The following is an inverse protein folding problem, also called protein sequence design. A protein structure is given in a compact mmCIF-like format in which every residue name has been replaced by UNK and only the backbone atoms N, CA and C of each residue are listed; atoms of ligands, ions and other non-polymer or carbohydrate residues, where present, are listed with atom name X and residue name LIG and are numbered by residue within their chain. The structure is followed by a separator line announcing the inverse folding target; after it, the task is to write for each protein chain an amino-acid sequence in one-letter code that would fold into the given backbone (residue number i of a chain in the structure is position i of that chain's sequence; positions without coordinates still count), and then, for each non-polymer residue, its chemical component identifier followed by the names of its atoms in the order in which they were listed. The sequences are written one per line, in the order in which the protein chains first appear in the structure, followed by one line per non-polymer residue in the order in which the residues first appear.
data_IF_540443938232
#
_entry.id   IF_540443938232
#
_cell.length_a   1.000
_cell.length_b   1.000
_cell.length_c   1.000
_cell.angle_alpha   90.00
_cell.angle_beta   90.00
_cell.angle_gamma   90.00
#
_symmetry.space_group_name_H-M   'P 1'
#
loop_
_entity.id
_entity.type
_entity.pdbx_description
1 polymer ?
#
# COMPACT_ATOMS: atom_id res chain seq x y z
N UNK A 1 11.39 72.98 -36.23
CA UNK A 1 10.27 72.43 -35.04
C UNK A 1 9.32 71.00 -35.52
N UNK A 2 9.24 70.83 -36.25
CA UNK A 2 8.69 69.51 -36.85
C UNK A 2 9.83 68.68 -36.88
N UNK A 3 10.85 68.31 -37.19
CA UNK A 3 12.26 67.63 -37.58
C UNK A 3 12.14 66.99 -35.47
N UNK A 4 11.99 67.16 -34.60
CA UNK A 4 12.48 67.45 -33.75
C UNK A 4 11.66 66.81 -32.90
N UNK A 5 10.11 66.65 -33.49
CA UNK A 5 8.90 66.13 -33.10
C UNK A 5 8.67 64.87 -33.27
N UNK A 6 9.59 64.17 -34.52
CA UNK A 6 9.33 62.90 -35.52
C UNK A 6 10.50 62.49 -35.04
N UNK A 7 11.62 62.35 -34.70
CA UNK A 7 12.67 61.84 -33.79
C UNK A 7 11.97 61.59 -32.80
N UNK A 8 11.78 62.23 -31.37
CA UNK A 8 11.02 61.67 -30.09
C UNK A 8 9.75 60.48 -30.63
N UNK A 9 9.14 60.39 -31.48
CA UNK A 9 7.73 59.75 -31.58
C UNK A 9 8.88 58.32 -32.53
N UNK A 10 9.60 58.21 -32.91
CA UNK A 10 10.60 57.38 -33.78
C UNK A 10 11.44 56.58 -32.31
N UNK A 11 11.87 57.25 -31.60
CA UNK A 11 12.87 57.05 -30.13
C UNK A 11 11.84 56.46 -29.00
N UNK A 12 10.61 56.63 -29.03
CA UNK A 12 9.51 56.32 -28.04
C UNK A 12 9.45 54.74 -28.76
N UNK A 13 8.93 54.97 -30.15
CA UNK A 13 8.50 53.40 -30.32
C UNK A 13 9.47 52.28 -30.32
N UNK A 14 10.80 52.89 -30.97
CA UNK A 14 11.61 52.02 -30.70
C UNK A 14 12.26 51.40 -29.41
N UNK A 15 12.06 52.06 -28.56
CA UNK A 15 12.15 51.80 -26.57
C UNK A 15 10.90 50.69 -26.14
N UNK A 16 9.36 51.15 -27.04
CA UNK A 16 8.61 50.24 -26.72
C UNK A 16 8.57 49.07 -27.22
N UNK A 17 9.10 49.04 -28.20
CA UNK A 17 9.25 47.53 -29.53
C UNK A 17 10.47 46.55 -28.44
N UNK A 18 11.23 47.49 -28.01
CA UNK A 18 12.41 46.88 -27.32
C UNK A 18 11.95 46.14 -25.85
N UNK A 19 11.19 46.84 -25.28
CA UNK A 19 10.61 46.59 -23.81
C UNK A 19 9.60 45.85 -24.00
N UNK A 20 8.58 45.77 -24.84
CA UNK A 20 7.77 44.39 -25.44
C UNK A 20 8.73 43.04 -25.46
N UNK A 21 9.75 43.25 -26.49
CA UNK A 21 10.71 42.20 -27.01
C UNK A 21 11.03 41.54 -25.76
N UNK A 22 11.71 42.21 -24.89
CA UNK A 22 12.25 41.75 -23.21
C UNK A 22 11.17 41.05 -22.61
N UNK A 23 10.21 41.69 -22.46
CA UNK A 23 9.26 41.37 -21.56
C UNK A 23 8.76 40.12 -22.28
N UNK A 24 8.23 39.94 -23.50
CA UNK A 24 8.34 38.63 -24.93
C UNK A 24 9.15 37.61 -24.23
N UNK A 25 10.13 37.68 -24.29
CA UNK A 25 11.59 36.42 -24.34
C UNK A 25 11.66 36.33 -22.28
N UNK A 26 11.19 37.61 -21.47
CA UNK A 26 11.26 36.96 -20.39
C UNK A 26 10.26 35.91 -19.87
N UNK A 27 8.61 36.71 -20.57
CA UNK A 27 7.99 35.73 -20.20
C UNK A 27 7.78 33.98 -20.92
N UNK A 28 8.85 33.86 -21.98
CA UNK A 28 9.19 32.77 -22.70
C UNK A 28 10.04 32.36 -22.21
N UNK A 29 11.25 32.88 -21.33
CA UNK A 29 12.24 32.24 -20.47
C UNK A 29 11.57 31.73 -19.62
N UNK A 30 10.26 32.38 -18.45
CA UNK A 30 10.05 31.93 -17.46
C UNK A 30 8.96 30.53 -17.75
N UNK A 31 8.59 31.02 -19.22
CA UNK A 31 7.45 29.73 -19.88
C UNK A 31 8.41 28.68 -19.90
N UNK A 32 9.82 28.67 -20.29
CA UNK A 32 10.61 27.50 -20.59
C UNK A 32 11.71 27.28 -19.22
N UNK A 33 11.30 28.26 -18.30
CA UNK A 33 11.51 27.44 -17.05
C UNK A 33 10.79 26.84 -16.21
N UNK A 34 9.83 27.41 -16.63
CA UNK A 34 8.34 26.13 -16.44
C UNK A 34 7.90 25.27 -16.96
N UNK A 35 8.47 25.10 -18.16
CA UNK A 35 8.44 24.19 -18.80
C UNK A 35 10.04 23.15 -19.27
N UNK A 36 10.54 23.42 -17.97
CA UNK A 36 11.51 21.82 -17.58
C UNK A 36 10.34 21.64 -17.07
N UNK A 37 10.22 20.07 -17.43
CA UNK A 37 9.56 18.99 -16.97
C UNK A 37 10.45 18.96 -15.27
N UNK A 38 10.10 19.20 -14.60
CA UNK A 38 10.96 19.36 -13.38
C UNK A 38 11.04 18.04 -12.69
N UNK A 39 11.46 16.63 -13.55
CA UNK A 39 11.23 15.50 -12.72
C UNK A 39 12.18 15.47 -11.87
N UNK A 40 12.05 14.98 -10.71
CA UNK A 40 12.43 14.81 -9.36
C UNK A 40 13.53 13.33 -9.60
N UNK A 41 15.05 14.20 -8.56
CA UNK A 41 15.64 12.87 -8.89
C UNK A 41 15.77 12.08 -7.72
N UNK A 42 15.56 10.53 -7.63
CA UNK A 42 15.38 9.69 -6.68
C UNK A 42 17.30 10.05 -5.88
N UNK A 43 16.84 10.11 -4.58
CA UNK A 43 18.37 9.44 -3.73
C UNK A 43 17.82 8.95 -2.65
N UNK A 44 18.89 7.95 -1.96
CA UNK A 44 18.66 6.89 -0.94
C UNK A 44 18.50 7.30 0.35
N UNK A 45 17.60 6.63 0.84
CA UNK A 45 16.97 7.26 1.82
C UNK A 45 18.17 7.59 3.56
N UNK A 46 19.66 6.58 3.28
CA UNK A 46 20.51 6.45 4.35
C UNK A 46 21.47 7.70 3.60
N UNK A 47 21.57 8.44 2.43
CA UNK A 47 21.84 9.41 2.10
C UNK A 47 21.58 10.78 2.10
N UNK A 48 20.18 10.68 3.05
CA UNK A 48 19.88 12.04 3.44
C UNK A 48 18.91 11.85 5.27
N UNK A 49 19.58 10.80 5.10
CA UNK A 49 19.13 10.53 6.57
C UNK A 49 19.95 10.62 7.95
N UNK A 50 21.14 10.60 7.24
CA UNK A 50 22.44 10.56 7.81
C UNK A 50 22.81 11.98 8.86
N UNK A 51 22.05 13.23 7.99
CA UNK A 51 22.07 14.51 8.11
C UNK A 51 21.71 15.08 9.44
N UNK A 52 21.07 14.36 10.46
CA UNK A 52 20.18 14.55 11.59
C UNK A 52 20.35 16.27 11.97
N UNK A 53 21.47 16.90 11.48
CA UNK A 53 22.42 18.35 12.10
C UNK A 53 21.77 19.08 10.81
N UNK A 54 21.29 18.42 9.49
CA UNK A 54 21.19 19.08 8.23
C UNK A 54 20.02 19.16 7.74
N UNK A 55 18.92 19.19 8.05
CA UNK A 55 16.93 19.63 7.31
C UNK A 55 17.26 19.98 6.40
N UNK A 56 17.73 20.95 5.53
CA UNK A 56 17.78 21.70 4.74
C UNK A 56 17.92 21.48 3.23
N UNK A 57 17.78 20.48 3.01
CA UNK A 57 18.11 19.59 1.90
C UNK A 57 16.62 19.71 1.34
N UNK A 58 16.36 19.78 0.31
CA UNK A 58 15.17 20.34 -0.86
C UNK A 58 14.68 18.45 -1.03
N UNK A 59 14.03 18.22 -0.18
CA UNK A 59 13.85 16.74 -0.67
C UNK A 59 12.15 16.46 -0.33
N UNK A 60 11.66 15.13 -0.73
CA UNK A 60 10.01 14.98 -0.22
C UNK A 60 10.55 13.85 0.06
N UNK A 61 10.12 13.20 1.08
CA UNK A 61 9.81 11.79 1.35
C UNK A 61 8.49 11.19 1.18
N UNK A 62 8.71 10.17 0.34
CA UNK A 62 7.69 9.68 0.16
C UNK A 62 7.05 8.15 0.71
N UNK A 63 6.20 7.48 1.27
CA UNK A 63 5.81 6.08 1.59
C UNK A 63 6.44 6.14 3.13
N UNK A 64 7.32 6.85 3.36
CA UNK A 64 8.42 6.86 5.19
C UNK A 64 7.59 6.91 6.24
N UNK A 65 7.83 6.02 6.79
CA UNK A 65 7.38 6.02 8.33
C UNK A 65 8.00 7.51 8.93
N UNK A 66 6.79 8.60 9.19
CA UNK A 66 6.19 9.97 9.60
C UNK A 66 7.08 10.62 10.38
N UNK A 67 8.09 9.98 11.20
CA UNK A 67 9.35 10.47 12.04
C UNK A 67 10.29 11.29 12.18
N UNK A 68 10.51 11.26 10.93
CA UNK A 68 12.05 12.35 10.58
C UNK A 68 12.03 13.22 9.53
N UNK A 69 10.63 13.68 8.77
CA UNK A 69 10.90 14.81 7.68
C UNK A 69 9.96 15.28 7.49
N UNK A 70 9.88 16.76 7.80
CA UNK A 70 9.00 17.92 7.59
C UNK A 70 8.00 17.99 6.08
N UNK A 71 8.60 17.36 5.06
CA UNK A 71 8.26 17.06 3.98
C UNK A 71 8.06 15.89 3.38
N UNK A 72 6.77 15.35 4.25
CA UNK A 72 6.33 14.33 3.56
C UNK A 72 4.68 13.61 2.85
N UNK A 73 5.30 12.98 2.06
CA UNK A 73 3.62 12.21 1.61
C UNK A 73 3.37 10.84 1.62
N UNK A 74 2.93 10.20 2.90
CA UNK A 74 2.87 8.83 3.22
C UNK A 74 1.57 8.90 3.48
N UNK A 75 0.89 7.54 3.27
CA UNK A 75 -0.49 7.07 4.10
C UNK A 75 -0.73 6.41 5.48
N UNK A 76 0.93 6.29 6.12
CA UNK A 76 1.16 5.51 6.70
C UNK A 76 0.35 6.14 7.76
N UNK A 77 0.07 5.45 9.31
CA UNK A 77 -0.99 5.81 10.65
C UNK A 77 0.14 6.90 11.34
N UNK A 78 -0.75 7.78 11.93
CA UNK A 78 -0.23 9.14 12.74
C UNK A 78 0.35 10.21 11.63
N UNK A 79 0.25 10.20 9.99
CA UNK A 79 0.31 10.74 9.17
C UNK A 79 -0.18 11.99 8.91
N UNK A 80 -1.17 11.97 9.24
CA UNK A 80 -2.52 12.92 9.36
C UNK A 80 -1.98 14.42 9.31
N UNK A 81 -0.94 14.67 10.40
CA UNK A 81 -0.25 16.25 10.98
C UNK A 81 0.19 16.38 9.59
N UNK A 82 1.10 15.78 8.73
CA UNK A 82 1.88 16.32 8.25
C UNK A 82 1.47 16.07 6.59
N UNK A 83 0.23 15.72 6.04
CA UNK A 83 -0.45 16.04 5.14
C UNK A 83 -1.58 17.30 4.84
N UNK A 84 -0.78 17.98 3.87
CA UNK A 84 -2.13 19.16 3.29
C UNK A 84 -3.21 18.37 3.81
N UNK A 85 -4.11 19.24 4.17
CA UNK A 85 -5.59 19.29 4.03
C UNK A 85 -6.43 18.97 2.86
N UNK A 86 -5.73 19.83 1.88
CA UNK A 86 -6.44 19.11 0.36
C UNK A 86 -5.97 18.21 -0.35
N UNK A 87 -4.90 17.26 0.17
CA UNK A 87 -4.27 16.22 -0.15
C UNK A 87 -5.01 15.15 0.40
N UNK A 88 -5.34 13.98 -0.40
CA UNK A 88 -6.43 12.88 0.19
C UNK A 88 -6.42 11.19 -0.52
N UNK A 89 -6.14 10.26 0.00
CA UNK A 89 -5.86 9.10 -0.82
C UNK A 89 -5.27 7.97 -0.11
N UNK A 90 -6.08 6.91 -0.46
CA UNK A 90 -5.91 5.74 0.87
C UNK A 90 -4.27 5.34 0.32
N UNK A 91 -3.43 5.15 -0.41
CA UNK A 91 -1.84 5.08 -0.95
C UNK A 91 -1.59 6.16 -0.76
N UNK A 92 0.09 6.13 -0.81
CA UNK A 92 1.48 6.99 -0.89
C UNK A 92 1.36 7.41 -2.27
N UNK A 93 0.77 6.58 -2.75
CA UNK A 93 0.55 6.92 -4.45
C UNK A 93 -0.62 7.80 -4.85
N UNK A 94 -1.86 7.61 -4.02
CA UNK A 94 -2.73 7.97 -3.77
C UNK A 94 -2.50 9.52 -3.53
N UNK A 95 -1.73 9.79 -2.91
CA UNK A 95 -1.66 11.43 -2.48
C UNK A 95 -0.13 11.94 -3.23
N UNK A 96 0.33 11.52 -3.65
CA UNK A 96 1.18 11.57 -4.97
C UNK A 96 1.02 12.21 -5.93
N UNK A 97 0.06 11.19 -6.72
CA UNK A 97 -0.82 11.46 -7.95
C UNK A 97 -1.52 12.52 -8.03
N UNK A 98 -2.25 12.74 -6.33
CA UNK A 98 -3.32 14.53 -6.34
C UNK A 98 -2.57 15.67 -5.96
N UNK A 99 -1.38 14.95 -5.58
CA UNK A 99 -0.09 16.41 -5.41
C UNK A 99 0.08 16.65 -6.77
N UNK A 100 0.54 15.92 -7.72
CA UNK A 100 0.90 16.15 -9.21
C UNK A 100 -0.63 16.51 -9.88
N UNK A 101 -1.69 16.10 -9.40
CA UNK A 101 -2.81 16.62 -10.46
C UNK A 101 -2.99 17.92 -10.13
N UNK A 102 -3.26 18.18 -8.79
CA UNK A 102 -3.55 19.91 -8.36
C UNK A 102 -2.05 20.67 -8.26
N UNK A 103 -1.11 20.60 -8.85
CA UNK A 103 0.44 21.12 -8.78
C UNK A 103 0.52 21.82 -7.29
N UNK A 104 0.64 20.83 -6.75
CA UNK A 104 0.43 21.45 -5.26
C UNK A 104 1.29 21.31 -5.17
N UNK A 105 1.81 22.50 -4.05
CA UNK A 105 3.20 23.79 -3.54
C UNK A 105 4.44 22.42 -3.33
N UNK A 106 3.81 21.42 -2.59
CA UNK A 106 4.55 20.62 -2.01
C UNK A 106 5.40 19.86 -2.46
N UNK A 107 5.07 20.04 -3.70
CA UNK A 107 5.95 19.48 -4.95
C UNK A 107 7.29 20.12 -5.32
N UNK A 108 6.71 21.34 -5.38
CA UNK A 108 7.90 22.92 -5.46
C UNK A 108 8.88 23.23 -4.17
N UNK A 109 8.97 22.37 -3.34
CA UNK A 109 9.88 22.13 -2.08
C UNK A 109 10.80 21.33 -2.34
N UNK A 110 10.97 20.58 -3.35
CA UNK A 110 11.79 19.36 -3.55
C UNK A 110 12.22 19.08 -4.64
N UNK A 111 13.61 19.04 -4.62
CA UNK A 111 14.14 18.60 -6.58
C UNK A 111 14.49 17.32 -5.85
N UNK A 112 14.61 16.64 -5.10
CA UNK A 112 14.52 15.04 -4.86
C UNK A 112 13.61 14.40 -3.77
N UNK A 113 13.74 13.28 -4.41
CA UNK A 113 12.60 12.24 -3.70
C UNK A 113 13.17 11.14 -2.90
N UNK A 114 12.83 10.64 -1.81
CA UNK A 114 13.24 9.83 -1.08
C UNK A 114 12.34 8.61 -0.29
N UNK A 115 12.79 7.63 0.11
CA UNK A 115 11.82 6.07 0.51
C UNK A 115 12.86 5.48 1.46
N UNK A 116 12.36 5.17 2.96
CA UNK A 116 13.08 4.63 3.56
C UNK A 116 13.17 3.13 3.45
N UNK A 117 12.13 2.21 2.87
CA UNK A 117 11.98 0.68 2.38
C UNK A 117 12.04 0.64 0.50
N UNK A 118 11.46 -0.73 0.52
CA UNK A 118 11.18 -0.93 -0.98
C UNK A 118 10.12 -1.63 -0.88
N UNK A 119 8.61 -1.75 -1.46
CA UNK A 119 7.97 -2.06 -1.74
C UNK A 119 6.89 -1.68 -3.18
N UNK A 120 5.47 -2.03 -3.39
CA UNK A 120 4.99 -1.43 -4.58
C UNK A 120 4.79 0.10 -4.05
N UNK A 121 3.81 0.60 -3.41
CA UNK A 121 3.25 1.54 -3.35
C UNK A 121 4.59 2.65 -3.20
N UNK A 122 5.73 2.55 -2.20
CA UNK A 122 7.12 2.88 -2.39
C UNK A 122 7.42 3.39 -4.03
N UNK A 123 7.57 2.45 -4.52
CA UNK A 123 8.38 2.12 -5.83
C UNK A 123 7.20 3.06 -7.12
N UNK A 124 5.91 3.07 -6.82
CA UNK A 124 4.62 3.32 -7.86
C UNK A 124 4.65 4.73 -7.52
N UNK A 125 4.99 5.43 -5.85
CA UNK A 125 5.38 6.92 -5.74
C UNK A 125 6.38 7.37 -6.43
N UNK A 126 7.51 6.63 -6.25
CA UNK A 126 8.85 7.48 -6.85
C UNK A 126 8.81 7.58 -8.15
N UNK A 127 8.54 6.31 -9.21
CA UNK A 127 8.08 6.11 -10.01
C UNK A 127 7.50 7.51 -10.75
N UNK A 128 6.20 7.33 -10.04
CA UNK A 128 5.44 8.98 -10.23
C UNK A 128 6.39 10.19 -10.60
N UNK A 129 7.28 10.26 -9.18
CA UNK A 129 7.87 11.25 -9.36
C UNK A 129 8.84 12.01 -10.20
N UNK A 130 9.80 10.74 -10.30
CA UNK A 130 10.84 10.79 -11.56
C UNK A 130 10.81 10.41 -12.68
N UNK A 131 9.37 10.87 -12.88
CA UNK A 131 8.88 10.23 -13.89
C UNK A 131 8.07 11.80 -14.56
N UNK A 132 7.83 12.12 -16.37
CA UNK A 132 7.43 13.16 -17.03
C UNK A 132 6.01 13.40 -16.19
N UNK A 133 5.64 14.42 -15.70
CA UNK A 133 4.42 14.46 -15.06
C UNK A 133 3.11 13.81 -16.02
N UNK A 134 3.46 14.72 -17.17
CA UNK A 134 2.24 14.63 -18.06
C UNK A 134 1.84 12.97 -18.35
N UNK A 135 3.14 11.73 -19.09
CA UNK A 135 2.94 11.02 -18.92
C UNK A 135 2.42 9.88 -17.68
N UNK A 136 2.55 10.14 -16.49
CA UNK A 136 2.07 9.90 -15.13
C UNK A 136 0.73 10.10 -15.22
N UNK A 137 0.25 11.19 -15.87
CA UNK A 137 -1.42 11.53 -15.60
C UNK A 137 -2.00 11.05 -16.37
N UNK A 138 -1.49 10.48 -17.61
CA UNK A 138 -2.19 9.51 -18.52
C UNK A 138 -2.31 8.28 -18.17
N UNK A 139 -1.45 7.26 -17.29
CA UNK A 139 -1.15 6.75 -16.82
C UNK A 139 -2.06 6.27 -15.58
N UNK A 140 -2.40 7.51 -14.75
CA UNK A 140 -3.01 7.51 -13.25
C UNK A 140 -3.69 6.42 -12.86
N UNK A 141 -4.99 5.94 -13.66
CA UNK A 141 -5.46 4.51 -13.31
C UNK A 141 -4.50 3.15 -13.17
N UNK A 142 -3.77 3.63 -14.14
CA UNK A 142 -2.87 1.87 -13.52
C UNK A 142 -2.07 2.58 -12.32
N UNK A 143 -1.54 3.33 -12.30
CA UNK A 143 -0.45 3.55 -10.95
C UNK A 143 -1.49 3.29 -9.93
N UNK A 144 -2.85 3.98 -9.52
CA UNK A 144 -3.58 3.57 -8.20
C UNK A 144 -3.86 2.24 -8.43
N UNK A 145 -4.27 1.66 -9.30
CA UNK A 145 -4.67 0.07 -9.41
C UNK A 145 -3.47 -0.40 -8.89
N UNK A 146 -2.01 -0.41 -9.35
CA UNK A 146 -0.39 -1.14 -9.04
C UNK A 146 -0.53 -0.63 -7.85
N UNK A 147 -0.56 0.26 -7.22
CA UNK A 147 -0.88 0.81 -5.48
C UNK A 147 -1.72 -0.45 -4.84
N UNK A 148 -3.01 -0.20 -5.31
CA UNK A 148 -4.35 -0.97 -4.48
C UNK A 148 -3.59 -2.14 -4.51
N UNK A 149 -3.35 -2.96 -5.33
CA UNK A 149 -3.21 -4.44 -5.42
C UNK A 149 -1.87 -4.33 -5.03
N UNK A 150 -0.75 -3.92 -5.14
CA UNK A 150 0.58 -3.78 -4.74
C UNK A 150 0.63 -3.74 -3.14
N UNK A 151 -0.36 -3.11 -2.51
CA UNK A 151 0.13 -2.91 -1.13
C UNK A 151 -0.79 -3.29 -0.41
N UNK A 152 -2.27 -3.42 -0.61
CA UNK A 152 -3.43 -3.43 0.06
C UNK A 152 -3.75 -4.69 -0.53
N UNK A 153 -3.14 -5.43 -1.53
CA UNK A 153 -3.68 -6.39 -1.71
C UNK A 153 -4.73 -6.59 -2.70
N UNK A 154 -5.57 -5.71 -3.08
CA UNK A 154 -6.58 -5.70 -3.33
C UNK A 154 -6.94 -6.14 -4.84
N UNK A 155 -6.89 -6.68 -5.36
CA UNK A 155 -7.70 -6.97 -6.46
C UNK A 155 -9.02 -6.96 -6.94
N UNK A 156 -9.47 -5.82 -7.61
CA UNK A 156 -10.47 -6.63 -8.23
C UNK A 156 -10.46 -7.05 -9.24
N UNK A 157 -11.20 -8.41 -9.09
CA UNK A 157 -11.34 -9.59 -10.01
C UNK A 157 -12.63 -9.50 -10.64
N UNK A 158 -13.60 -8.86 -10.66
CA UNK A 158 -14.45 -8.83 -10.95
C UNK A 158 -14.67 -7.47 -12.23
N UNK A 159 -13.89 -6.42 -12.06
CA UNK A 159 -13.24 -5.36 -13.06
C UNK A 159 -12.23 -6.28 -13.93
N UNK A 160 -11.59 -6.60 -13.65
CA UNK A 160 -10.46 -7.59 -14.16
C UNK A 160 -11.17 -8.95 -15.27
N UNK A 161 -11.86 -9.38 -14.86
CA UNK A 161 -13.33 -10.33 -15.52
C UNK A 161 -13.74 -9.44 -17.00
N UNK A 162 -14.21 -7.85 -16.31
CA UNK A 162 -14.99 -7.61 -17.00
C UNK A 162 -13.67 -6.73 -18.63
N UNK A 163 -12.71 -7.46 -18.43
CA UNK A 163 -11.35 -6.48 -19.10
C UNK A 163 -11.33 -5.40 -18.96
N UNK A 164 -10.95 -4.79 -17.86
CA UNK A 164 -11.15 -3.26 -17.41
C UNK A 164 -9.08 -3.52 -17.42
N UNK A 165 -8.68 -2.74 -17.92
CA UNK A 165 -7.01 -3.05 -18.93
C UNK A 165 -6.23 -2.46 -17.85
N UNK A 166 -6.90 -1.49 -16.88
CA UNK A 166 -6.34 -0.60 -15.93
C UNK A 166 -5.83 -1.61 -15.01
N UNK A 167 -6.96 -2.08 -14.67
CA UNK A 167 -6.64 -3.28 -13.37
C UNK A 167 -5.91 -4.88 -13.85
N UNK A 168 -5.71 -4.85 -15.21
CA UNK A 168 -4.72 -5.65 -16.11
C UNK A 168 -3.40 -5.29 -15.84
N UNK A 169 -3.54 -3.74 -16.01
CA UNK A 169 -2.00 -3.22 -16.51
C UNK A 169 -1.12 -3.33 -14.84
N UNK A 170 -1.94 -2.75 -13.86
CA UNK A 170 -1.73 -2.94 -12.54
C UNK A 170 -1.39 -4.33 -11.85
N UNK A 171 -2.23 -5.19 -12.27
CA UNK A 171 -1.42 -6.88 -11.74
C UNK A 171 -0.80 -6.98 -12.76
N UNK A 172 -0.17 -7.01 -13.74
CA UNK A 172 0.57 -7.16 -14.44
C UNK A 172 1.96 -6.60 -13.88
N UNK A 173 1.86 -5.35 -13.64
CA UNK A 173 3.20 -4.55 -13.24
C UNK A 173 3.55 -5.22 -11.61
N UNK A 174 2.42 -5.73 -10.78
CA UNK A 174 2.70 -6.35 -9.63
C UNK A 174 3.33 -7.35 -9.54
N UNK A 175 2.91 -8.64 -10.54
CA UNK A 175 3.57 -9.66 -10.89
C UNK A 175 5.04 -9.73 -11.29
N UNK A 176 5.16 -8.65 -11.95
CA UNK A 176 6.55 -8.56 -12.55
C UNK A 176 7.60 -7.82 -11.49
N UNK A 177 7.51 -6.70 -10.99
CA UNK A 177 7.79 -7.04 -9.27
C UNK A 177 8.05 -7.91 -8.54
N UNK A 178 7.07 -8.00 -8.43
CA UNK A 178 7.34 -9.70 -7.41
C UNK A 178 7.58 -10.77 -8.02
N UNK A 179 8.04 -10.92 -9.01
CA UNK A 179 9.02 -11.83 -9.75
C UNK A 179 10.02 -12.01 -9.75
N UNK A 180 10.90 -10.62 -10.61
CA UNK A 180 11.99 -10.27 -10.21
C UNK A 180 12.48 -9.90 -9.32
N UNK A 181 11.70 -9.17 -8.29
CA UNK A 181 12.07 -9.16 -7.13
C UNK A 181 12.57 -10.75 -6.40
N UNK A 182 11.86 -11.65 -5.78
CA UNK A 182 12.43 -12.95 -6.11
C UNK A 182 13.59 -13.38 -6.64
N UNK A 183 13.44 -13.17 -7.88
CA UNK A 183 14.46 -13.67 -8.76
C UNK A 183 16.04 -13.24 -8.31
N UNK A 184 16.02 -11.90 -8.18
CA UNK A 184 17.27 -11.04 -8.51
C UNK A 184 17.73 -10.64 -6.71
N UNK A 185 16.94 -10.89 -5.76
CA UNK A 185 17.25 -10.58 -4.28
C UNK A 185 16.57 -11.43 -3.22
N UNK A 186 17.15 -11.15 -2.36
CA UNK A 186 16.85 -11.75 -0.72
C UNK A 186 15.88 -11.76 -0.80
N UNK A 187 14.74 -12.26 0.14
CA UNK A 187 13.40 -12.08 0.37
C UNK A 187 13.57 -10.91 1.09
N UNK A 188 12.68 -10.03 1.07
CA UNK A 188 12.49 -8.79 2.39
C UNK A 188 12.85 -9.12 3.66
N UNK A 189 13.70 -8.11 4.19
CA UNK A 189 13.78 -8.18 5.48
C UNK A 189 15.53 -9.21 6.05
N UNK A 190 15.54 -9.72 4.95
CA UNK A 190 16.92 -10.54 4.87
C UNK A 190 18.36 -9.96 5.01
N UNK A 191 18.21 -9.30 4.06
CA UNK A 191 19.61 -8.62 3.67
C UNK A 191 19.61 -6.89 3.18
N UNK A 192 18.83 -6.60 3.50
CA UNK A 192 18.66 -5.20 3.06
C UNK A 192 19.19 -4.54 1.79
N UNK A 193 18.65 -5.71 1.11
CA UNK A 193 19.18 -5.00 -0.64
C UNK A 193 18.47 -4.10 -1.05
N UNK A 194 17.08 -3.21 -0.41
CA UNK A 194 16.30 -2.18 -0.48
C UNK A 194 17.09 -1.62 -1.75
N UNK A 195 18.17 -0.55 -1.24
CA UNK A 195 19.00 -0.09 -2.01
C UNK A 195 19.82 -0.49 -3.47
N UNK A 196 19.45 -1.50 -3.61
CA UNK A 196 19.89 -2.06 -5.60
C UNK A 196 18.91 -2.14 -6.25
N UNK A 197 17.42 -2.47 -5.18
CA UNK A 197 16.50 -2.95 -6.01
C UNK A 197 16.00 -1.51 -6.83
N UNK A 198 16.14 -0.05 -6.40
CA UNK A 198 15.82 0.89 -6.87
C UNK A 198 16.66 1.32 -8.42
N UNK A 199 17.92 1.26 -8.31
CA UNK A 199 18.29 1.67 -9.46
C UNK A 199 18.43 0.69 -10.73
N UNK A 200 17.80 -1.00 -10.24
CA UNK A 200 17.15 -1.44 -11.16
C UNK A 200 15.59 -1.58 -11.63
N UNK A 201 15.00 -1.07 -10.99
CA UNK A 201 13.61 -0.99 -11.32
C UNK A 201 12.82 0.42 -12.00
N UNK A 202 13.87 1.37 -11.36
CA UNK A 202 14.01 2.42 -11.94
C UNK A 202 14.64 3.02 -13.72
N UNK A 203 15.31 1.78 -13.85
CA UNK A 203 16.07 1.57 -15.09
C UNK A 203 15.49 0.81 -15.97
N UNK A 204 14.38 0.07 -15.42
CA UNK A 204 13.83 -0.89 -16.56
C UNK A 204 13.20 -0.75 -17.38
N UNK A 205 13.06 -0.71 -18.50
CA UNK A 205 12.17 -0.13 -19.68
C UNK A 205 10.83 -1.25 -19.46
N UNK A 206 10.16 -1.87 -19.00
CA UNK A 206 9.68 -3.18 -19.28
C UNK A 206 8.74 -2.57 -18.44
N UNK A 207 9.10 -1.73 -17.29
CA UNK A 207 7.99 -1.44 -16.05
C UNK A 207 6.97 -0.03 -17.27
N UNK A 208 7.92 0.51 -17.57
CA UNK A 208 6.76 1.49 -18.48
C UNK A 208 6.26 0.67 -20.10
N UNK A 209 6.32 -0.52 -20.23
CA UNK A 209 5.63 -1.07 -21.57
C UNK A 209 4.70 -1.48 -20.60
N UNK A 210 4.71 -2.25 -20.05
CA UNK A 210 3.64 -2.93 -19.03
C UNK A 210 2.63 -1.62 -18.69
N UNK A 211 2.73 -0.57 -18.25
CA UNK A 211 1.99 0.76 -17.50
C UNK A 211 1.43 1.78 -19.10
N UNK A 212 1.67 1.17 -19.97
CA UNK A 212 1.73 1.79 -21.08
C UNK A 212 1.01 0.33 -22.22
N UNK A 213 0.73 -0.92 -21.99
CA UNK A 213 -0.23 -1.68 -22.47
C UNK A 213 0.44 -2.51 -23.40
N UNK A 214 1.85 -2.54 -23.12
CA UNK A 214 3.23 -3.18 -24.01
C UNK A 214 3.43 -4.55 -23.24
N UNK A 215 2.66 -4.67 -21.41
CA UNK A 215 3.79 -5.60 -20.52
C UNK A 215 3.47 -7.05 -21.36
N UNK A 216 2.63 -7.59 -22.26
CA UNK A 216 2.19 -8.95 -22.80
C UNK A 216 4.16 -9.33 -23.83
N UNK A 217 4.70 -8.33 -24.09
CA UNK A 217 5.99 -8.56 -24.68
C UNK A 217 6.90 -9.22 -24.02
N UNK A 218 6.42 -9.54 -22.48
CA UNK A 218 7.63 -9.53 -21.42
C UNK A 218 7.20 -11.02 -20.80
N UNK A 219 5.90 -10.74 -20.61
CA UNK A 219 5.01 -11.58 -20.42
C UNK A 219 5.61 -13.46 -19.51
N UNK A 220 6.18 -14.21 -20.62
CA UNK A 220 6.60 -15.40 -20.81
C UNK A 220 7.97 -15.34 -20.34
N UNK A 221 8.87 -14.46 -20.29
CA UNK A 221 9.88 -14.55 -20.05
C UNK A 221 10.26 -14.10 -17.82
N UNK A 222 8.68 -13.16 -17.71
CA UNK A 222 9.45 -12.38 -16.76
C UNK A 222 8.09 -12.91 -15.53
N UNK A 223 6.73 -12.68 -15.62
CA UNK A 223 5.75 -12.68 -14.83
C UNK A 223 4.83 -13.17 -15.07
N UNK A 224 4.47 -13.61 -16.36
CA UNK A 224 3.10 -14.25 -16.77
C UNK A 224 2.53 -15.55 -15.67
N UNK A 225 3.95 -16.92 -15.12
CA UNK A 225 3.76 -17.80 -14.06
C UNK A 225 2.67 -17.24 -13.08
N UNK A 226 3.19 -16.26 -12.65
CA UNK A 226 2.54 -15.16 -10.84
C UNK A 226 1.70 -15.40 -11.72
N UNK A 227 1.09 -14.52 -13.10
CA UNK A 227 -0.11 -13.75 -13.17
C UNK A 227 -1.57 -15.11 -13.25
N UNK A 228 -0.65 -16.52 -13.90
CA UNK A 228 -1.85 -17.59 -14.14
C UNK A 228 -2.22 -17.84 -12.99
N UNK A 229 -1.11 -17.88 -11.72
CA UNK A 229 -1.66 -18.62 -10.25
C UNK A 229 -2.62 -17.70 -9.79
N UNK A 230 -2.56 -15.94 -9.85
CA UNK A 230 -3.35 -15.58 -9.14
C UNK A 230 -4.41 -15.66 -10.18
N UNK A 231 -4.73 -15.92 -11.00
CA UNK A 231 -6.00 -16.06 -11.72
C UNK A 231 -6.81 -17.27 -11.36
N UNK A 232 -5.82 -18.76 -11.46
CA UNK A 232 -6.05 -19.73 -11.11
C UNK A 232 -6.65 -20.02 -9.54
N UNK A 233 -6.01 -19.15 -9.26
CA UNK A 233 -6.31 -19.68 -7.23
C UNK A 233 -7.67 -18.51 -7.12
N UNK A 234 -7.99 -17.58 -7.82
CA UNK A 234 -9.04 -16.81 -8.35
C UNK A 234 -10.59 -17.53 -8.19
N UNK A 235 -10.08 -18.20 -9.43
CA UNK A 235 -10.92 -19.77 -9.53
C UNK A 235 -11.41 -20.59 -8.56
N UNK A 236 -10.37 -20.78 -8.13
CA UNK A 236 -10.12 -22.28 -6.80
C UNK A 236 -11.00 -21.68 -5.47
N UNK A 237 -11.38 -20.48 -5.19
CA UNK A 237 -11.96 -20.61 -4.09
C UNK A 237 -13.50 -20.53 -4.13
N UNK A 238 -13.61 -21.64 -3.34
CA UNK A 238 -15.14 -22.40 -3.61
C UNK A 238 -16.59 -21.27 -2.43
N UNK A 239 -16.23 -20.66 -1.86
CA UNK A 239 -16.78 -19.69 -0.71
C UNK A 239 -16.34 -18.83 -0.33
N UNK A 240 -17.18 -17.37 -0.55
CA UNK A 240 -16.87 -16.01 0.28
C UNK A 240 -17.95 -15.86 0.79
N UNK A 241 -18.15 -15.80 2.40
CA UNK A 241 -19.26 -15.53 3.63
C UNK A 241 -18.76 -14.29 4.27
N UNK A 242 -19.60 -13.04 3.87
CA UNK A 242 -19.18 -11.57 4.48
C UNK A 242 -20.35 -11.40 6.10
N UNK A 243 -19.28 -11.20 7.33
CA UNK A 243 -19.67 -10.59 8.07
C UNK A 243 -19.37 -9.32 8.76
N UNK A 244 -19.82 -8.34 8.21
CA UNK A 244 -19.84 -7.18 7.58
C UNK A 244 -19.58 -5.89 9.07
N UNK A 245 -20.60 -6.36 10.18
CA UNK A 245 -20.54 -6.13 11.29
C UNK A 245 -19.30 -6.42 11.99
N UNK A 246 -19.00 -7.60 11.99
CA UNK A 246 -17.43 -8.09 12.44
C UNK A 246 -16.26 -7.71 11.71
N UNK A 247 -16.69 -6.87 10.03
CA UNK A 247 -15.51 -6.56 9.42
C UNK A 247 -14.84 -7.95 8.92
N UNK A 248 -15.20 -9.20 9.04
CA UNK A 248 -15.02 -10.32 8.93
C UNK A 248 -15.36 -10.71 7.49
N UNK A 249 -14.24 -11.46 6.78
CA UNK A 249 -14.76 -12.67 5.51
C UNK A 249 -14.15 -13.43 5.57
N UNK A 250 -15.18 -14.34 5.29
CA UNK A 250 -14.42 -16.22 5.20
C UNK A 250 -13.97 -16.20 3.94
N UNK A 251 -12.91 -17.12 3.50
CA UNK A 251 -12.86 -17.55 2.39
C UNK A 251 -12.49 -19.26 2.48
N UNK A 252 -12.86 -19.89 1.60
CA UNK A 252 -12.82 -21.47 1.34
C UNK A 252 -12.44 -21.63 0.73
N UNK A 253 -11.40 -22.57 0.42
CA UNK A 253 -10.23 -22.87 -0.96
C UNK A 253 -10.05 -24.04 -0.57
N UNK A 254 -9.30 -25.10 -1.45
CA UNK A 254 -9.07 -26.48 -1.33
C UNK A 254 -7.60 -26.52 -0.51
N UNK A 255 -6.86 -25.49 -1.17
CA UNK A 255 -5.45 -25.47 -0.77
C UNK A 255 -5.44 -23.54 -0.52
N UNK A 256 -4.27 -23.35 -0.05
CA UNK A 256 -3.48 -21.96 0.13
C UNK A 256 -3.40 -21.15 -0.83
N UNK A 257 -3.86 -20.10 -1.29
CA UNK A 257 -4.27 -19.37 -2.25
C UNK A 257 -3.06 -18.06 -2.59
N UNK A 258 -2.71 -17.48 -3.66
CA UNK A 258 -2.23 -16.15 -3.78
C UNK A 258 -2.90 -15.28 -2.81
N UNK A 259 -2.02 -14.38 -2.72
CA UNK A 259 -2.24 -13.00 -1.86
C UNK A 259 -3.47 -12.32 -2.39
N UNK A 260 -3.18 -11.73 -3.40
CA UNK A 260 -4.00 -11.26 -4.59
C UNK A 260 -5.32 -11.72 -4.83
N UNK A 261 -5.08 -13.16 -5.07
CA UNK A 261 -6.34 -13.46 -4.61
C UNK A 261 -7.45 -13.63 -3.23
N UNK A 262 -6.71 -14.26 -2.57
CA UNK A 262 -7.22 -13.98 -0.96
C UNK A 262 -8.12 -12.80 -0.66
N UNK A 263 -7.26 -12.00 -0.77
CA UNK A 263 -7.95 -10.25 -1.28
C UNK A 263 -8.85 -10.17 -1.53
N UNK A 264 -9.13 -10.39 -2.78
CA UNK A 264 -9.68 -9.99 -3.86
C UNK A 264 -11.17 -9.96 -3.70
N UNK A 265 -11.56 -8.61 -4.14
CA UNK A 265 -12.52 -8.19 -4.38
C UNK A 265 -13.85 -8.29 -2.59
N UNK A 266 -12.79 -8.50 -1.89
CA UNK A 266 -13.61 -8.63 -0.41
C UNK A 266 -13.13 -6.05 0.54
N UNK A 267 -14.34 -5.70 0.82
CA UNK A 267 -13.61 -4.74 1.75
C UNK A 267 -13.63 -5.42 2.92
N UNK A 268 -13.61 -6.29 3.93
CA UNK A 268 -13.79 -6.52 4.91
C UNK A 268 -12.29 -6.58 5.50
N UNK A 269 -11.67 -6.20 6.67
CA UNK A 269 -10.57 -5.71 7.38
C UNK A 269 -10.03 -6.99 7.86
N UNK A 270 -10.84 -8.01 8.14
CA UNK A 270 -10.04 -9.12 8.50
C UNK A 270 -10.63 -10.49 7.70
N UNK A 271 -9.65 -11.28 7.82
CA UNK A 271 -10.02 -12.49 6.47
C UNK A 271 -9.69 -14.18 7.39
N UNK A 272 -10.59 -14.70 7.51
CA UNK A 272 -10.52 -15.88 7.81
C UNK A 272 -10.44 -17.08 6.71
N UNK A 273 -9.44 -17.58 6.33
CA UNK A 273 -9.17 -18.39 5.27
C UNK A 273 -9.19 -19.74 5.87
N UNK A 274 -9.93 -20.48 5.19
CA UNK A 274 -10.21 -22.14 5.67
C UNK A 274 -10.14 -22.77 4.16
N UNK A 275 -9.13 -23.95 4.59
CA UNK A 275 -8.65 -24.60 3.52
C UNK A 275 -9.02 -26.17 3.86
N UNK A 276 -8.83 -27.49 3.12
CA UNK A 276 -8.85 -28.41 2.93
C UNK A 276 -7.92 -29.40 3.93
N UNK A 277 -8.65 -30.16 5.25
CA UNK A 277 -7.53 -30.99 6.56
C UNK A 277 -7.47 -29.65 7.70
N UNK A 278 -8.57 -29.03 8.07
CA UNK A 278 -9.13 -28.02 8.77
C UNK A 278 -7.52 -27.41 9.29
N UNK A 279 -7.17 -27.03 7.89
CA UNK A 279 -5.92 -25.54 7.68
C UNK A 279 -6.56 -24.47 7.91
N UNK A 280 -6.62 -23.37 9.28
CA UNK A 280 -6.83 -22.09 9.09
C UNK A 280 -5.48 -21.29 9.24
N UNK A 281 -5.75 -19.87 8.94
CA UNK A 281 -5.00 -18.93 8.78
C UNK A 281 -5.95 -17.46 9.54
N UNK A 282 -6.12 -16.72 10.31
CA UNK A 282 -6.63 -15.58 10.36
C UNK A 282 -6.18 -14.59 10.38
N UNK A 283 -6.33 -13.47 10.16
CA UNK A 283 -5.79 -12.30 8.79
C UNK A 283 -6.10 -10.90 9.14
N UNK A 284 -5.65 -9.78 10.03
CA UNK A 284 -5.45 -8.85 9.91
C UNK A 284 -4.97 -7.97 9.12
N UNK A 285 -5.59 -7.72 7.92
CA UNK A 285 -5.03 -6.68 6.38
C UNK A 285 -4.39 -5.82 6.81
N UNK A 286 -4.03 -5.11 5.81
CA UNK A 286 -3.20 -3.70 6.29
C UNK A 286 -3.72 -2.45 5.88
N UNK A 287 -5.30 -2.71 5.34
CA UNK A 287 -6.02 -1.20 5.54
C UNK A 287 -5.74 -1.04 6.53
N UNK A 288 -5.95 -2.01 7.82
CA UNK A 288 -6.20 -1.23 9.28
C UNK A 288 -4.68 -1.09 10.08
N UNK A 289 -3.86 -1.34 9.11
CA UNK A 289 -2.62 -0.80 9.46
C UNK A 289 -2.24 0.70 9.42
N UNK A 290 -2.81 1.49 8.47
CA UNK A 290 -2.87 2.62 7.75
C UNK A 290 -3.92 3.99 7.86
N UNK A 291 -3.52 4.64 7.34
CA UNK A 291 -4.94 5.52 7.28
C UNK A 291 -5.88 5.88 5.93
N UNK A 292 -6.54 4.63 6.11
CA UNK A 292 -7.79 5.06 4.83
C UNK A 292 -8.78 6.40 4.55
N UNK A 293 -8.88 6.88 3.44
CA UNK A 293 -9.32 8.33 3.32
C UNK A 293 -11.03 7.63 2.76
N UNK A 294 -11.03 6.89 1.78
CA UNK A 294 -12.25 6.46 1.14
C UNK A 294 -13.05 5.52 1.99
N UNK A 295 -13.05 4.88 3.12
CA UNK A 295 -13.77 3.83 3.86
C UNK A 295 -13.57 4.50 5.54
N UNK A 296 -14.51 3.82 6.00
CA UNK A 296 -13.79 4.03 7.62
C UNK A 296 -13.61 2.13 7.95
N UNK A 297 -12.99 1.77 9.13
CA UNK A 297 -12.66 1.00 9.19
C UNK A 297 -12.91 0.31 10.85
N UNK A 298 -12.94 -1.17 10.77
CA UNK A 298 -13.28 -1.43 12.38
C UNK A 298 -11.86 -1.33 13.14
N UNK A 299 -11.51 -1.64 14.40
CA UNK A 299 -10.48 -1.59 15.11
C UNK A 299 -9.75 -2.38 15.39
N UNK A 300 -8.55 -2.77 15.33
CA UNK A 300 -7.62 -3.83 15.31
C UNK A 300 -7.95 -4.49 16.61
N UNK A 301 -8.71 -5.67 16.82
CA UNK A 301 -8.55 -6.51 18.35
C UNK A 301 -7.38 -7.04 18.23
N UNK A 302 -7.05 -7.11 19.48
CA UNK A 302 -5.37 -8.11 19.84
C UNK A 302 -5.74 -9.45 19.57
N UNK A 303 -5.54 -10.37 18.53
CA UNK A 303 -5.95 -11.40 18.13
C UNK A 303 -4.91 -12.56 19.37
N UNK A 304 -3.92 -12.18 19.79
CA UNK A 304 -3.31 -13.03 21.03
C UNK A 304 -3.97 -13.67 22.61
N UNK A 305 -4.86 -13.13 22.24
CA UNK A 305 -5.45 -13.41 23.18
C UNK A 305 -6.81 -14.48 22.52
N UNK A 306 -7.51 -14.93 21.61
CA UNK A 306 -8.19 -15.40 20.78
C UNK A 306 -6.89 -16.91 20.70
N UNK A 307 -5.53 -16.75 20.06
CA UNK A 307 -4.63 -17.67 20.36
C UNK A 307 -4.29 -18.65 21.34
N UNK A 308 -4.17 -17.61 22.49
CA UNK A 308 -4.41 -18.46 23.96
C UNK A 308 -5.64 -19.36 23.88
N UNK A 309 -6.82 -18.49 23.82
CA UNK A 309 -7.81 -19.78 24.35
C UNK A 309 -7.73 -20.79 23.51
N UNK A 310 -7.40 -20.35 21.95
CA UNK A 310 -7.41 -21.65 21.13
C UNK A 310 -6.50 -22.53 21.58
N UNK A 311 -5.52 -21.85 21.84
CA UNK A 311 -4.35 -23.39 22.65
C UNK A 311 -4.44 -24.55 23.85
N UNK A 312 -5.39 -23.41 24.25
CA UNK A 312 -5.97 -23.66 26.02
C UNK A 312 -7.26 -24.95 25.58
N UNK A 313 -8.03 -24.73 24.56
CA UNK A 313 -9.36 -25.51 24.02
C UNK A 313 -8.69 -27.00 23.18
N UNK A 314 -7.68 -26.95 22.65
CA UNK A 314 -7.39 -27.69 21.18
C UNK A 314 -5.82 -28.42 22.15
N UNK A 315 -5.21 -28.07 22.60
CA UNK A 315 -3.96 -28.17 23.40
C UNK A 315 -2.72 -27.90 22.10
N UNK A 316 -3.33 -27.17 20.90
CA UNK A 316 -2.49 -27.18 20.14
C UNK A 316 -1.72 -25.75 20.33
N UNK A 317 -0.27 -25.09 19.26
CA UNK A 317 0.29 -24.16 19.56
C UNK A 317 -0.20 -22.91 18.78
N UNK A 318 -1.16 -22.56 19.24
CA UNK A 318 -1.93 -21.51 18.45
C UNK A 318 -1.05 -20.06 18.45
N UNK A 319 -1.01 -19.88 17.66
CA UNK A 319 0.00 -17.95 18.21
C UNK A 319 -0.36 -16.90 17.01
N UNK A 320 -0.36 -15.79 17.61
CA UNK A 320 -0.69 -14.50 16.91
C UNK A 320 0.42 -13.62 16.89
N UNK A 321 0.62 -12.77 15.87
CA UNK A 321 1.55 -11.54 15.52
C UNK A 321 0.89 -10.34 16.70
N UNK A 322 1.59 -9.08 17.17
CA UNK A 322 1.09 -8.49 17.57
C UNK A 322 0.10 -7.30 16.50
N UNK A 323 -1.02 -6.92 17.59
CA UNK A 323 -2.34 -6.28 16.32
C UNK A 323 -1.26 -5.20 15.94
N UNK A 324 0.47 -4.28 16.00
CA UNK A 324 0.98 -3.69 16.29
C UNK A 324 1.84 -3.79 14.44
N UNK A 325 1.88 -5.10 14.06
CA UNK A 325 2.58 -5.83 13.23
C UNK A 325 1.68 -5.08 12.07
N UNK A 326 1.54 -5.10 10.55
CA UNK A 326 1.54 -4.58 9.55
C UNK A 326 0.29 -5.40 8.84
N UNK A 327 0.32 -6.82 8.89
CA UNK A 327 -0.39 -7.56 8.76
C UNK A 327 -0.43 -9.10 9.65
N UNK A 328 -1.07 -7.89 10.88
CA UNK A 328 -0.90 -9.54 12.27
C UNK A 328 -1.91 -10.75 11.80
N UNK A 329 -0.95 -11.80 11.76
CA UNK A 329 -1.64 -13.04 11.49
C UNK A 329 -1.48 -13.86 12.81
N UNK A 330 -2.82 -14.71 12.87
CA UNK A 330 -2.81 -16.14 13.68
C UNK A 330 -2.91 -17.13 13.21
N UNK A 331 -2.63 -18.12 14.10
CA UNK A 331 -2.31 -20.00 13.10
C UNK A 331 -1.61 -20.28 13.63
N UNK A 332 -1.63 -21.65 13.63
CA UNK A 332 -1.18 -22.83 14.48
C UNK A 332 0.74 -23.32 14.25
N UNK A 333 1.50 -22.57 14.83
CA UNK A 333 2.87 -22.89 14.89
C UNK A 333 3.44 -24.30 15.44
N UNK A 334 4.59 -24.72 14.43
CA UNK A 334 5.11 -26.10 15.53
C UNK A 334 6.24 -25.38 16.25
N UNK A 335 6.87 -25.77 17.48
CA UNK A 335 7.47 -25.26 18.28
C UNK A 335 8.66 -25.48 18.13
N UNK A 336 9.27 -26.11 17.07
CA UNK A 336 10.49 -26.22 16.45
C UNK A 336 10.58 -25.72 15.15
N UNK A 337 10.18 -24.76 14.68
CA UNK A 337 9.49 -23.45 13.19
C UNK A 337 8.73 -22.75 13.49
N UNK A 338 8.97 -21.94 14.10
CA UNK A 338 8.40 -20.38 13.91
C UNK A 338 8.81 -19.92 12.58
N UNK A 339 7.82 -19.43 12.01
CA UNK A 339 7.85 -18.12 10.69
C UNK A 339 9.16 -17.06 11.01
N UNK A 340 9.96 -16.75 10.21
CA UNK A 340 10.72 -15.78 10.14
C UNK A 340 9.50 -14.73 9.72
N UNK A 341 10.38 -13.46 9.60
CA UNK A 341 9.34 -12.15 9.11
C UNK A 341 9.18 -12.47 7.34
N UNK A 342 9.92 -12.85 6.66
CA UNK A 342 9.74 -13.15 5.49
C UNK A 342 9.02 -14.38 5.32
N UNK A 343 8.61 -15.21 5.37
CA UNK A 343 7.66 -16.08 5.61
C UNK A 343 6.35 -16.03 6.16
N UNK A 344 6.14 -14.94 6.95
CA UNK A 344 5.15 -14.73 7.11
C UNK A 344 4.44 -13.38 6.29
N UNK A 345 5.31 -12.55 5.60
CA UNK A 345 5.24 -11.87 4.56
C UNK A 345 5.00 -12.44 3.10
N UNK A 346 5.36 -13.86 3.04
CA UNK A 346 5.07 -14.25 1.34
C UNK A 346 3.76 -14.56 1.69
N UNK A 347 3.50 -15.61 0.35
CA UNK A 347 2.20 -15.96 0.23
C UNK A 347 1.74 -17.30 0.81
N UNK A 348 0.34 -17.46 1.44
CA UNK A 348 -0.18 -18.32 1.76
C UNK A 348 0.21 -20.07 1.51
N UNK A 349 0.56 -19.82 -0.12
CA UNK A 349 0.94 -21.17 -0.88
C UNK A 349 2.27 -21.41 -0.16
N UNK A 350 3.02 -20.47 -0.11
CA UNK A 350 4.79 -20.76 0.46
C UNK A 350 5.27 -20.93 1.61
N UNK A 351 4.01 -21.10 2.42
CA UNK A 351 4.47 -21.42 3.99
C UNK A 351 3.70 -22.95 4.66
N UNK A 352 3.94 -23.42 5.42
CA UNK A 352 3.34 -24.52 5.92
C UNK A 352 2.05 -24.13 6.84
N UNK A 353 0.82 -24.98 6.94
CA UNK A 353 -0.11 -24.62 7.84
C UNK A 353 -0.59 -25.89 8.13
N UNK A 354 -0.88 -25.70 9.24
CA UNK A 354 -1.31 -27.01 10.13
C UNK A 354 -2.73 -27.74 10.56
N UNK A 355 -2.96 -28.62 10.04
CA UNK A 355 -4.00 -29.05 10.67
C UNK A 355 -4.81 -28.74 12.23
N UNK A 356 -6.18 -28.50 12.83
CA UNK A 356 -6.64 -28.00 13.70
C UNK A 356 -7.09 -29.21 13.89
N UNK A 357 -7.54 -29.84 15.15
CA UNK A 357 -8.80 -30.44 15.95
C UNK A 357 -9.65 -29.81 15.47
N UNK A 358 -9.91 -28.53 15.75
CA UNK A 358 -11.45 -27.91 15.07
C UNK A 358 -11.66 -27.74 13.99
N UNK A 359 -13.05 -28.62 13.41
CA UNK A 359 -13.84 -28.38 11.92
C UNK A 359 -14.00 -27.01 11.76
N UNK A 360 -14.41 -26.67 10.45
CA UNK A 360 -14.52 -25.38 10.21
C UNK A 360 -15.37 -24.41 10.46
N UNK A 361 -16.66 -25.30 10.80
CA UNK A 361 -17.56 -24.51 11.88
C UNK A 361 -17.15 -24.11 12.97
N UNK A 362 -16.95 -24.74 13.97
CA UNK A 362 -16.15 -24.50 14.93
C UNK A 362 -15.01 -23.06 14.79
N UNK A 363 -14.23 -23.52 14.40
CA UNK A 363 -13.56 -22.42 13.86
C UNK A 363 -14.09 -21.13 13.96
N UNK A 364 -15.29 -20.93 12.43
CA UNK A 364 -15.76 -20.12 12.61
C UNK A 364 -16.46 -19.06 13.46
N UNK A 365 -17.17 -20.05 14.34
CA UNK A 365 -18.14 -19.55 15.42
C UNK A 365 -16.82 -18.95 16.48
N UNK A 366 -15.88 -19.52 16.79
CA UNK A 366 -14.55 -19.47 17.73
C UNK A 366 -14.64 -17.28 17.61
N UNK A 367 -14.02 -17.35 15.99
CA UNK A 367 -13.75 -16.10 15.63
C UNK A 367 -14.69 -15.39 15.64
N UNK A 368 -15.83 -15.67 15.12
CA UNK A 368 -16.81 -14.72 15.56
C UNK A 368 -17.16 -14.21 17.17
N UNK A 369 -17.12 -15.36 18.38
CA UNK A 369 -17.51 -14.78 19.19
C UNK A 369 -16.54 -13.81 19.83
N UNK A 370 -15.48 -14.55 19.72
CA UNK A 370 -14.46 -13.67 19.80
C UNK A 370 -14.44 -12.18 19.67
N UNK A 371 -14.17 -11.76 18.30
CA UNK A 371 -14.64 -10.18 17.57
C UNK A 371 -16.01 -9.62 17.89
N UNK A 372 -16.78 -10.14 18.24
CA UNK A 372 -18.50 -10.13 18.86
C UNK A 372 -17.99 -9.45 20.18
N UNK A 373 -17.60 -10.14 21.05
CA UNK A 373 -17.25 -9.95 22.30
C UNK A 373 -16.31 -8.83 22.55
N UNK A 374 -15.09 -8.80 21.60
CA UNK A 374 -13.87 -7.82 21.48
C UNK A 374 -14.65 -6.53 20.99
N UNK A 375 -15.84 -6.26 20.33
CA UNK A 375 -16.06 -5.06 19.68
C UNK A 375 -17.22 -4.86 20.75
N UNK A 376 -17.69 -5.76 21.46
CA UNK A 376 -18.80 -4.63 22.34
C UNK A 376 -18.76 -4.50 23.30
N UNK A 377 -16.98 -4.76 24.14
CA UNK A 377 -16.94 -4.52 25.21
C UNK A 377 -16.29 -3.19 25.09
N UNK A 378 -15.29 -3.20 23.84
CA UNK A 378 -14.55 -1.79 23.15
C UNK A 378 -15.32 -0.94 22.95
N UNK A 379 -16.91 -1.02 23.25
CA UNK A 379 -17.87 0.25 22.84
C UNK A 379 -18.61 0.19 21.67
N UNK A 380 -18.12 -0.34 20.65
CA UNK A 380 -17.51 -0.20 19.04
C UNK A 380 -19.13 -0.48 18.57
N UNK A 381 -19.83 0.33 17.87
CA UNK A 381 -21.30 0.11 17.12
C UNK A 381 -21.32 0.25 15.87
N UNK A 382 -20.07 0.34 15.55
CA UNK A 382 -19.69 0.17 14.11
C UNK A 382 -18.46 0.55 13.37
N UNK A 383 -18.52 0.86 12.41
CA UNK A 383 -16.86 1.42 11.52
C UNK A 383 -16.46 2.56 12.31
N UNK A 384 -15.47 3.32 11.95
CA UNK A 384 -14.46 4.29 12.53
C UNK A 384 -13.93 4.86 11.44
N UNK A 385 -13.76 6.47 11.30
CA UNK A 385 -12.69 7.34 10.51
C UNK A 385 -11.55 6.16 11.05
N UNK A 386 -10.80 5.83 9.66
CA UNK A 386 -9.32 5.25 10.13
C UNK A 386 -8.50 6.02 10.70
N UNK A 387 -8.32 7.24 10.68
CA UNK A 387 -7.59 8.88 11.06
C UNK A 387 -8.44 8.59 12.22
N UNK A 388 -9.21 8.16 13.08
CA UNK A 388 -9.31 8.45 14.54
C UNK A 388 -8.61 7.34 15.30
N UNK A 389 -8.19 6.55 14.98
CA UNK A 389 -7.53 5.61 15.43
C UNK A 389 -6.49 5.34 15.31
N UNK A 390 -5.59 6.12 16.30
CA UNK A 390 -4.54 6.26 16.51
C UNK A 390 -3.66 4.92 17.25
N UNK A 391 -2.33 4.85 17.37
CA UNK A 391 -1.66 3.55 18.14
C UNK A 391 -2.16 3.50 19.39
N UNK A 392 -2.11 4.57 20.13
CA UNK A 392 -2.38 4.85 21.47
C UNK A 392 -3.65 4.47 21.90
N UNK A 393 -4.83 4.71 21.05
CA UNK A 393 -6.21 4.90 20.92
C UNK A 393 -6.17 2.95 20.95
N UNK A 394 -5.57 2.42 20.18
CA UNK A 394 -5.68 1.16 19.52
C UNK A 394 -5.10 0.47 20.70
N UNK A 395 -4.12 1.04 21.60
CA UNK A 395 -3.71 0.35 22.65
C UNK A 395 -4.54 0.37 23.56
N UNK A 396 -5.37 1.56 24.10
CA UNK A 396 -6.32 1.78 24.95
C UNK A 396 -7.30 1.02 25.23
N UNK A 397 -7.84 0.98 23.70
CA UNK A 397 -9.03 0.21 23.55
C UNK A 397 -8.83 -1.48 24.15
N UNK A 398 -7.80 -1.64 23.30
CA UNK A 398 -7.44 -3.27 23.61
C UNK A 398 -7.02 -3.58 24.94
N UNK A 399 -6.81 -2.62 25.57
CA UNK A 399 -6.44 -2.65 26.97
C UNK A 399 -7.49 -2.68 28.32
N UNK A 400 -8.72 -2.58 27.57
CA UNK A 400 -9.89 -1.71 27.93
C UNK A 400 -11.00 -3.66 28.08
N UNK A 401 -10.59 -4.24 27.09
CA UNK A 401 -11.87 -5.36 27.05
C UNK A 401 -11.07 -6.61 27.83
N UNK A 402 -12.14 -6.95 29.05
CA UNK A 402 -12.13 -8.11 29.90
C UNK A 402 -12.43 -9.65 29.23
N UNK A 403 -11.50 -10.37 28.71
CA UNK A 403 -11.03 -11.36 27.69
C UNK A 403 -11.26 -12.77 29.20
N UNK A 404 -11.24 -12.30 30.37
CA UNK A 404 -11.99 -13.06 31.23
C UNK A 404 -13.32 -13.77 31.25
N UNK A 405 -14.22 -13.14 30.18
CA UNK A 405 -15.45 -13.60 30.65
C UNK A 405 -15.75 -14.29 29.29
N UNK A 406 -15.38 -14.28 27.98
CA UNK A 406 -15.27 -15.12 27.09
C UNK A 406 -14.93 -16.71 27.32
N UNK A 407 -15.61 -17.21 27.52
CA UNK A 407 -15.74 -18.73 27.40
C UNK A 407 -16.06 -19.33 25.42
N UNK A 408 -14.95 -19.87 24.86
CA UNK A 408 -14.77 -20.40 23.47
C UNK A 408 -15.67 -22.28 24.11
N UNK A 409 -15.56 -22.92 24.79
CA UNK A 409 -15.66 -24.10 25.61
C UNK A 409 -16.99 -24.38 25.20
N UNK A 410 -18.19 -23.88 24.89
CA UNK A 410 -19.52 -24.27 24.16
C UNK A 410 -19.35 -24.53 23.04
N UNK A 411 -18.20 -24.58 22.43
CA UNK A 411 -18.48 -23.85 20.67
C UNK A 411 -17.79 -25.10 20.16
N UNK A 412 -16.61 -25.86 20.99
CA UNK A 412 -16.29 -27.42 20.34
C UNK A 412 -17.18 -28.52 21.20
N UNK A 413 -18.36 -28.51 22.06
CA UNK A 413 -18.90 -29.60 22.11
C UNK A 413 -20.11 -29.53 21.15
#
# INVERSE_FOLDING_TARGET
MEMARETKTATLAAVAVSAAAVLGVAAMLARRKRGREEVKRFVKFKDVAGDAENPSRNVLAVDCEARKVENCLTHHRCAFKLKPAAIRGDSSTDLVLEALRQNHEILDRADFVTCNHFDIDAFTCVLALVSPRERVLANEAVFRETARIGDFRELDIERLKAGDENVRRGLELCCFLNTLERREFARPFEDGSDPLKWDMFLEDPRVWDIIEGRGHLHRDADWGQEFDRVLSDCASIRRVQHFPDLGLVVIEAPEPVHYYALFSGNPEDVVLALYDGNRYELEQRYSTYVELCSRPVLPRVCLTHLAKMLSKLTGESWHANRFTDSGPLMRIDKPEKNLNKAERYGHPYERPIYASKLDADQMLRAVQAYLTFGLDNAGITGPVPAQDLSWSKLHELNGSIDWSNLALEPIAA
#
